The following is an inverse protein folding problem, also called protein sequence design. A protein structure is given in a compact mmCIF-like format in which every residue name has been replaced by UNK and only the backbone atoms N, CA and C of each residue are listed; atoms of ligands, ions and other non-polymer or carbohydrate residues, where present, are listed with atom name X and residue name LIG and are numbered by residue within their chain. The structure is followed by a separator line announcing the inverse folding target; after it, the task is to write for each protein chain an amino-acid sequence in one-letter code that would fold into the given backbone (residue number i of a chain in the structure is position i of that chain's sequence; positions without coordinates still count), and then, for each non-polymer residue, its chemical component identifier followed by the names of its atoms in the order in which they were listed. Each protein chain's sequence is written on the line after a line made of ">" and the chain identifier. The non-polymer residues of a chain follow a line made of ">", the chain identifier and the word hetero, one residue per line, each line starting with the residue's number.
data_IF_866647045576
#
_entry.id   IF_866647045576
#
_cell.length_a   1.000
_cell.length_b   1.000
_cell.length_c   1.000
_cell.angle_alpha   90.00
_cell.angle_beta   90.00
_cell.angle_gamma   90.00
#
_symmetry.space_group_name_H-M   'P 1'
#
loop_
_entity.id
_entity.type
_entity.pdbx_description
1 polymer ?
#
# COMPACT_ATOMS: atom_id res chain seq x y z
N UNK A 1 -5.86 37.67 9.80
CA UNK A 1 -5.89 36.37 9.08
C UNK A 1 -6.58 35.34 9.40
N UNK A 2 -7.76 34.92 8.85
CA UNK A 2 -8.82 34.47 9.49
C UNK A 2 -8.90 32.69 9.45
N UNK A 3 -8.97 32.20 10.73
CA UNK A 3 -8.83 30.34 10.74
C UNK A 3 -9.36 29.64 9.70
N UNK A 4 -10.50 30.00 8.42
CA UNK A 4 -10.67 29.18 7.22
C UNK A 4 -9.64 29.09 6.30
N UNK A 5 -8.95 30.18 6.26
CA UNK A 5 -7.52 30.09 5.30
C UNK A 5 -6.65 28.92 5.61
N UNK A 6 -6.09 28.57 7.20
CA UNK A 6 -5.49 27.71 7.30
C UNK A 6 -6.08 26.46 7.03
N UNK A 7 -7.53 25.80 7.58
CA UNK A 7 -7.79 24.57 7.06
C UNK A 7 -7.98 24.39 5.77
N UNK A 8 -8.42 25.69 4.64
CA UNK A 8 -7.80 25.30 3.55
C UNK A 8 -6.52 24.92 2.95
N UNK A 9 -5.37 25.24 3.25
CA UNK A 9 -4.27 25.10 3.48
C UNK A 9 -4.21 23.71 3.69
N UNK A 10 -4.52 23.40 4.86
CA UNK A 10 -4.41 21.85 5.38
C UNK A 10 -5.15 20.63 4.27
N UNK A 11 -6.46 21.42 4.42
CA UNK A 11 -7.39 20.16 3.07
C UNK A 11 -6.90 19.72 1.73
N UNK A 12 -5.81 21.08 1.18
CA UNK A 12 -5.07 21.05 0.24
C UNK A 12 -3.76 20.54 0.62
N UNK A 13 -3.00 20.55 1.89
CA UNK A 13 -2.07 19.51 1.72
C UNK A 13 -2.33 17.96 2.04
N UNK A 14 -3.32 17.40 2.59
CA UNK A 14 -4.37 16.23 2.52
C UNK A 14 -4.79 15.52 0.97
N UNK A 15 -4.86 16.56 0.61
CA UNK A 15 -5.61 16.48 -0.99
C UNK A 15 -4.53 16.44 -1.83
N UNK A 16 -3.78 17.21 -1.72
CA UNK A 16 -2.09 16.82 -2.65
C UNK A 16 -1.36 15.66 -1.93
N UNK A 17 -1.10 15.00 -0.74
CA UNK A 17 -0.67 14.29 -0.28
C UNK A 17 -1.53 12.55 -0.64
N UNK A 18 -2.83 13.02 -1.66
CA UNK A 18 -3.66 11.74 -1.94
C UNK A 18 -3.70 12.00 -3.45
N UNK A 19 -3.93 12.84 -4.27
CA UNK A 19 -3.77 13.48 -5.68
C UNK A 19 -1.73 13.63 -5.60
N UNK A 20 -1.08 12.46 -5.04
CA UNK A 20 -0.26 12.28 -6.11
C UNK A 20 -0.72 11.91 -6.93
N UNK A 21 -0.29 12.85 -8.47
CA UNK A 21 -0.51 12.77 -10.14
C UNK A 21 -0.32 11.55 -10.65
N UNK A 22 -1.51 10.94 -10.95
CA UNK A 22 -1.06 9.26 -12.07
C UNK A 22 -0.81 9.65 -13.56
N UNK A 23 -0.13 10.75 -13.67
CA UNK A 23 0.52 11.41 -15.11
C UNK A 23 1.62 11.07 -15.14
N UNK A 24 2.74 11.21 -13.98
CA UNK A 24 4.42 10.94 -14.12
C UNK A 24 5.04 9.85 -13.16
N UNK A 25 4.25 9.36 -12.38
CA UNK A 25 4.63 8.16 -11.65
C UNK A 25 4.94 6.88 -12.37
N UNK A 26 6.26 6.02 -12.19
CA UNK A 26 7.07 5.60 -13.42
C UNK A 26 6.22 4.06 -12.51
N UNK A 27 5.28 3.36 -13.31
CA UNK A 27 5.19 1.60 -12.81
C UNK A 27 5.26 1.84 -11.28
N UNK A 28 3.57 2.03 -10.85
CA UNK A 28 2.85 0.93 -10.17
C UNK A 28 3.01 -0.93 -10.32
N UNK A 29 3.72 -1.53 -10.28
CA UNK A 29 3.35 -2.97 -10.33
C UNK A 29 1.74 -3.41 -10.81
N UNK A 30 1.35 -3.62 -11.72
CA UNK A 30 -0.09 -4.50 -11.59
C UNK A 30 0.00 -5.43 -10.85
N UNK A 31 -0.93 -5.09 -9.48
CA UNK A 31 -0.96 -6.94 -8.48
C UNK A 31 -1.47 -7.91 -9.53
N UNK A 32 -2.01 -7.82 -10.59
CA UNK A 32 -2.52 -8.96 -11.31
C UNK A 32 -1.13 -9.65 -11.75
N UNK A 33 0.15 -8.95 -12.14
CA UNK A 33 1.17 -10.21 -12.54
C UNK A 33 2.30 -10.35 -11.55
N UNK A 34 1.69 -10.08 -10.15
CA UNK A 34 2.30 -11.23 -9.61
C UNK A 34 1.81 -12.50 -8.89
N UNK A 35 2.14 -13.29 -9.34
CA UNK A 35 1.99 -14.83 -8.93
C UNK A 35 2.21 -15.10 -6.97
N UNK A 36 3.09 -14.33 -6.66
CA UNK A 36 3.03 -14.44 -5.30
C UNK A 36 3.42 -12.99 -4.25
N UNK A 37 3.75 -13.24 -2.87
CA UNK A 37 3.74 -12.62 -1.96
C UNK A 37 5.68 -12.07 -2.61
N UNK A 38 6.24 -13.42 -2.45
CA UNK A 38 7.89 -12.96 -1.99
C UNK A 38 8.14 -12.26 -3.29
N UNK A 39 7.51 -12.55 -4.68
CA UNK A 39 7.68 -11.67 -6.23
C UNK A 39 7.35 -10.28 -5.84
N UNK A 40 6.25 -9.85 -5.09
CA UNK A 40 5.54 -8.72 -4.94
C UNK A 40 6.64 -7.82 -3.74
N UNK A 41 7.00 -8.85 -3.05
CA UNK A 41 8.39 -8.17 -2.11
C UNK A 41 9.18 -7.30 -2.37
N UNK A 42 10.00 -8.35 -3.76
CA UNK A 42 10.81 -7.71 -4.04
C UNK A 42 10.87 -6.57 -5.09
N UNK A 43 9.40 -6.85 -5.70
CA UNK A 43 9.10 -5.44 -6.60
C UNK A 43 9.01 -4.19 -6.17
N UNK A 44 8.42 -4.30 -4.81
CA UNK A 44 8.55 -2.89 -3.97
C UNK A 44 10.15 -2.69 -3.22
N UNK A 45 10.97 -3.26 -3.23
CA UNK A 45 12.01 -3.46 -2.67
C UNK A 45 12.26 -3.46 -1.01
N UNK A 46 11.23 -4.57 -1.00
CA UNK A 46 11.10 -5.21 1.00
C UNK A 46 11.36 -6.47 0.69
N UNK A 47 11.80 -7.07 -0.41
CA UNK A 47 12.37 -8.72 -0.10
C UNK A 47 13.27 -9.09 0.91
N UNK A 48 13.43 -8.31 1.56
CA UNK A 48 14.13 -8.85 3.29
C UNK A 48 13.36 -9.43 3.87
N UNK A 49 11.80 -9.12 3.78
CA UNK A 49 10.94 -9.49 4.78
C UNK A 49 10.23 -10.68 4.16
N UNK A 50 10.37 -11.29 3.45
CA UNK A 50 9.93 -12.75 2.60
C UNK A 50 9.56 -13.60 3.98
N UNK A 51 10.59 -14.18 4.14
CA UNK A 51 10.33 -14.91 5.46
C UNK A 51 9.89 -14.85 6.63
N UNK A 52 9.69 -12.73 6.82
CA UNK A 52 8.97 -12.24 7.91
C UNK A 52 7.56 -13.28 7.48
N UNK A 53 7.00 -12.60 6.47
CA UNK A 53 5.75 -13.15 6.10
C UNK A 53 5.22 -13.82 6.13
N UNK A 54 6.17 -15.07 5.63
CA UNK A 54 5.30 -16.48 5.91
C UNK A 54 5.51 -16.72 7.08
N UNK A 55 6.56 -16.80 8.02
CA UNK A 55 6.30 -16.91 9.63
C UNK A 55 5.41 -16.47 9.96
N UNK A 56 4.85 -15.58 9.42
CA UNK A 56 3.32 -14.97 10.00
C UNK A 56 2.06 -15.27 9.45
N UNK A 57 2.17 -15.92 8.37
CA UNK A 57 1.39 -16.79 7.51
C UNK A 57 0.46 -16.05 6.33
N UNK A 58 1.28 -15.12 6.21
CA UNK A 58 1.11 -13.83 5.00
C UNK A 58 1.51 -14.17 3.86
N UNK A 59 0.69 -15.35 3.64
CA UNK A 59 0.92 -16.32 2.25
C UNK A 59 0.46 -15.69 1.16
N UNK A 60 -0.67 -15.41 1.05
CA UNK A 60 -1.65 -15.25 0.26
C UNK A 60 -2.04 -13.45 -0.17
N UNK A 61 -2.51 -13.08 -1.50
CA UNK A 61 -2.54 -11.73 -1.50
C UNK A 61 -4.13 -10.93 -0.51
N UNK A 62 -5.22 -12.31 -0.54
CA UNK A 62 -6.08 -12.01 0.17
C UNK A 62 -5.64 -11.71 1.52
N UNK A 63 -4.99 -12.24 1.94
CA UNK A 63 -4.18 -11.94 3.75
C UNK A 63 -3.76 -10.47 3.38
N UNK A 64 -3.26 -10.56 2.82
CA UNK A 64 -1.92 -9.29 2.46
C UNK A 64 -2.73 -8.49 2.26
N UNK A 65 -3.30 -8.25 1.74
CA UNK A 65 -4.81 -7.13 1.13
C UNK A 65 -5.37 -6.80 2.40
N UNK A 66 -5.66 -7.18 3.62
CA UNK A 66 -6.32 -6.80 4.73
C UNK A 66 -5.72 -6.49 5.73
N UNK A 67 -4.07 -6.71 5.83
CA UNK A 67 -3.12 -5.92 6.60
C UNK A 67 -3.33 -4.73 6.92
N UNK A 68 -3.30 -4.78 8.59
CA UNK A 68 -3.32 -3.18 9.18
C UNK A 68 -1.72 -2.97 9.76
N UNK A 69 -1.26 -1.54 10.53
CA UNK A 69 -0.29 -0.76 10.65
C UNK A 69 0.14 -2.18 12.09
N UNK A 70 -0.77 -3.12 12.82
CA UNK A 70 -0.52 -3.81 13.84
C UNK A 70 0.37 -5.18 13.02
N UNK A 71 -0.18 -5.28 12.35
CA UNK A 71 0.04 -6.64 11.43
C UNK A 71 1.40 -6.02 10.79
N UNK A 72 1.76 -5.67 10.34
CA UNK A 72 3.20 -4.91 9.66
C UNK A 72 4.24 -4.89 10.47
N UNK A 73 3.90 -4.22 12.40
CA UNK A 73 4.79 -4.50 13.48
C UNK A 73 5.26 -5.85 13.44
N UNK A 74 3.76 -6.99 13.89
CA UNK A 74 4.08 -8.12 14.32
C UNK A 74 5.10 -8.84 13.20
N UNK A 75 5.00 -8.89 12.06
CA UNK A 75 5.81 -9.07 10.71
C UNK A 75 7.17 -9.16 11.24
N UNK A 76 7.81 -8.07 12.12
CA UNK A 76 8.75 -7.26 12.52
C UNK A 76 9.31 -6.35 11.61
N UNK A 77 8.75 -5.59 10.65
CA UNK A 77 8.69 -4.22 10.13
C UNK A 77 8.94 -3.33 10.79
N UNK A 78 10.06 -2.59 11.39
CA UNK A 78 9.98 -1.72 12.24
C UNK A 78 10.10 -0.15 11.28
N UNK A 79 11.16 -0.21 10.62
CA UNK A 79 11.42 1.33 10.09
C UNK A 79 10.41 1.92 9.26
N UNK A 80 9.85 2.95 9.69
CA UNK A 80 8.59 3.66 9.52
C UNK A 80 8.98 3.73 7.91
N UNK A 81 10.01 4.31 6.94
CA UNK A 81 10.29 4.29 5.84
C UNK A 81 9.07 2.81 4.98
N UNK A 82 10.17 1.57 5.80
CA UNK A 82 9.03 0.33 5.04
C UNK A 82 8.05 0.06 5.26
N UNK A 83 7.45 0.51 6.26
CA UNK A 83 6.31 0.17 6.77
C UNK A 83 5.31 0.80 5.97
N UNK A 84 5.48 2.59 5.83
CA UNK A 84 5.11 3.61 4.76
C UNK A 84 5.05 2.62 3.39
N UNK A 85 6.24 2.40 2.62
CA UNK A 85 6.08 1.57 1.36
C UNK A 85 5.09 0.57 1.58
N UNK A 86 5.27 -0.61 2.58
CA UNK A 86 4.62 -1.64 2.22
C UNK A 86 2.74 -0.67 2.64
N UNK A 87 2.69 -0.65 3.31
CA UNK A 87 1.10 0.08 3.30
C UNK A 87 0.51 0.80 2.35
N UNK A 88 1.87 1.68 1.54
CA UNK A 88 1.15 2.30 0.52
C UNK A 88 0.69 1.40 -0.48
N UNK A 89 1.52 0.45 -0.40
CA UNK A 89 1.55 -0.57 -1.86
C UNK A 89 0.00 -1.56 -1.82
N UNK A 90 0.23 -1.92 -0.63
CA UNK A 90 -1.71 -2.48 0.24
C UNK A 90 -2.55 -1.82 -0.29
N UNK A 91 -2.59 -0.51 -0.03
CA UNK A 91 -3.64 0.34 -0.49
C UNK A 91 -4.18 0.08 -1.88
N UNK A 92 -3.00 0.39 -2.51
CA UNK A 92 -2.49 0.38 -4.24
C UNK A 92 -3.45 -0.99 -4.95
N UNK A 93 -3.27 -1.90 -3.70
CA UNK A 93 -3.65 -3.53 -4.27
C UNK A 93 -4.90 -3.32 -4.26
N UNK A 94 -5.77 -2.96 -2.86
CA UNK A 94 -6.94 -3.21 -2.39
C UNK A 94 -7.78 -2.44 -3.58
N UNK A 95 -7.22 -0.96 -4.01
CA UNK A 95 -8.04 -0.20 -5.02
C UNK A 95 -8.02 -1.34 -5.72
N UNK A 96 -7.21 -1.99 -6.60
CA UNK A 96 -7.21 -2.93 -7.90
C UNK A 96 -8.13 -4.14 -7.72
N UNK A 97 -8.09 -4.73 -6.47
CA UNK A 97 -8.72 -5.93 -6.43
C UNK A 97 -10.33 -5.63 -6.24
N UNK A 98 -10.82 -4.13 -5.68
CA UNK A 98 -11.99 -3.26 -5.99
C UNK A 98 -12.62 -3.07 -7.16
N UNK A 99 -11.79 -3.20 -8.42
CA UNK A 99 -12.10 -2.72 -9.43
C UNK A 99 -12.71 -4.35 -10.07
N UNK A 100 -12.24 -5.13 -9.86
CA UNK A 100 -12.58 -6.26 -9.89
C UNK A 100 -13.92 -6.85 -10.05
N UNK A 101 -14.32 -6.35 -8.52
CA UNK A 101 -15.71 -6.59 -7.76
C UNK A 101 -16.82 -6.16 -8.28
N UNK A 102 -16.46 -4.92 -9.35
CA UNK A 102 -17.51 -3.67 -9.65
C UNK A 102 -17.84 -4.00 -11.47
N UNK A 103 -17.60 -5.47 -12.38
CA UNK A 103 -17.78 -5.32 -13.41
C UNK A 103 -19.07 -6.72 -13.42
N UNK A 104 -19.58 -7.23 -12.61
CA UNK A 104 -20.79 -7.92 -12.29
C UNK A 104 -21.72 -7.36 -11.27
N UNK A 105 -22.29 -6.25 -11.75
CA UNK A 105 -23.70 -6.24 -11.43
C UNK A 105 -24.40 -5.04 -11.72
#
# INVERSE_FOLDING_TARGET
>A
MTSSQAFMLLSYFFLFCSVHLPLLDRTTPDFSSFSTVDEWLEAIKMGLYKENFANESFTTFELVSQMTMEDIFRVGVTLVGHQKKILNSIQSMRAQMNQITSVEV
#
